data_IF_376665467206
#
_entry.id   IF_376665467206
#
_cell.length_a   1.000
_cell.length_b   1.000
_cell.length_c   1.000
_cell.angle_alpha   90.00
_cell.angle_beta   90.00
_cell.angle_gamma   90.00
#
_symmetry.space_group_name_H-M   'P 1'
#
loop_
_entity.id
_entity.type
_entity.pdbx_description
1 polymer ?
#
# COMPACT_ATOMS: atom_id res chain seq x y z
N UNK A 1 -1.42 18.86 -23.01
CA UNK A 1 -2.77 19.70 -23.69
C UNK A 1 -3.42 20.11 -22.82
N UNK A 2 -3.46 21.63 -22.67
CA UNK A 2 -4.39 22.53 -21.46
C UNK A 2 -5.58 22.30 -22.59
N UNK A 3 -6.56 21.48 -22.25
CA UNK A 3 -7.79 21.47 -22.52
C UNK A 3 -8.36 22.47 -21.36
N UNK A 4 -9.04 23.41 -22.02
CA UNK A 4 -9.95 24.17 -20.94
C UNK A 4 -10.68 23.51 -20.08
N UNK A 5 -11.58 23.93 -18.69
CA UNK A 5 -12.58 23.52 -18.24
C UNK A 5 -13.61 23.40 -18.74
N UNK A 6 -14.36 22.56 -19.33
CA UNK A 6 -15.42 22.72 -19.92
C UNK A 6 -16.91 22.20 -19.41
N UNK A 7 -17.50 22.87 -18.71
CA UNK A 7 -18.69 21.95 -17.78
C UNK A 7 -19.40 20.86 -18.61
N UNK A 8 -19.53 20.82 -20.04
CA UNK A 8 -20.59 19.74 -20.93
C UNK A 8 -19.49 18.71 -21.15
N UNK A 9 -18.21 18.81 -21.29
CA UNK A 9 -16.99 17.86 -21.30
C UNK A 9 -16.82 17.35 -20.31
N UNK A 10 -17.24 18.17 -18.85
CA UNK A 10 -16.83 16.99 -17.61
C UNK A 10 -18.16 15.88 -17.36
N UNK A 11 -19.53 16.58 -17.80
CA UNK A 11 -20.64 16.10 -17.58
C UNK A 11 -20.21 14.63 -19.06
N UNK A 12 -20.18 14.59 -19.69
CA UNK A 12 -19.88 13.93 -20.78
C UNK A 12 -18.75 12.57 -20.39
N UNK A 13 -17.90 13.57 -19.91
CA UNK A 13 -16.88 12.30 -19.82
C UNK A 13 -17.18 11.76 -18.22
N UNK A 14 -18.05 12.06 -16.92
CA UNK A 14 -18.34 11.68 -16.22
C UNK A 14 -19.60 10.85 -16.46
N UNK A 15 -20.22 10.97 -17.66
CA UNK A 15 -21.24 9.75 -17.48
C UNK A 15 -20.22 8.37 -18.40
N UNK A 16 -19.87 8.79 -19.25
CA UNK A 16 -18.20 7.68 -19.86
C UNK A 16 -17.72 6.94 -19.15
N UNK A 17 -17.33 7.63 -17.75
CA UNK A 17 -16.51 6.95 -16.86
C UNK A 17 -17.51 6.43 -15.75
N UNK A 18 -18.83 6.77 -15.44
CA UNK A 18 -19.59 6.22 -14.73
C UNK A 18 -19.68 5.01 -14.32
N UNK A 19 -19.31 3.64 -15.29
CA UNK A 19 -18.92 2.60 -14.85
C UNK A 19 -17.78 2.14 -14.22
N UNK A 20 -16.81 2.73 -15.09
CA UNK A 20 -15.16 2.30 -14.02
C UNK A 20 -15.84 2.92 -12.69
N UNK A 21 -15.83 4.51 -12.36
CA UNK A 21 -16.15 4.71 -11.03
C UNK A 21 -17.05 3.80 -10.15
N UNK A 22 -17.91 2.54 -10.77
CA UNK A 22 -18.50 1.47 -9.76
C UNK A 22 -17.67 0.70 -9.18
N UNK A 23 -16.31 0.44 -9.81
CA UNK A 23 -15.23 -0.39 -9.27
C UNK A 23 -14.82 -0.10 -8.00
N UNK A 24 -14.56 0.78 -7.97
CA UNK A 24 -14.32 1.39 -6.04
C UNK A 24 -15.13 1.05 -5.63
N UNK A 25 -16.10 1.22 -6.00
CA UNK A 25 -17.49 1.51 -4.87
C UNK A 25 -17.82 0.13 -4.53
N UNK A 26 -17.95 -0.66 -5.69
CA UNK A 26 -18.33 -2.06 -5.55
C UNK A 26 -17.38 -2.98 -4.68
N UNK A 27 -16.07 -2.81 -4.50
CA UNK A 27 -15.03 -2.86 -3.76
C UNK A 27 -14.81 -2.91 -2.45
N UNK A 28 -14.32 -1.20 -2.26
CA UNK A 28 -14.92 -0.56 -0.66
C UNK A 28 -15.82 -0.40 -0.32
N UNK A 29 -16.98 -0.62 -0.97
CA UNK A 29 -18.37 -0.83 0.01
C UNK A 29 -18.57 -2.22 0.28
N UNK A 30 -18.06 -3.16 -0.52
CA UNK A 30 -18.38 -4.64 -0.05
C UNK A 30 -17.26 -4.78 1.35
N UNK A 31 -16.45 -4.21 1.31
CA UNK A 31 -15.21 -4.71 2.09
C UNK A 31 -15.66 -4.07 3.69
N UNK A 32 -15.92 -2.44 3.21
CA UNK A 32 -16.42 -1.63 4.24
C UNK A 32 -17.70 -2.17 5.29
N UNK A 33 -18.71 -2.28 4.14
CA UNK A 33 -19.92 -2.79 4.07
C UNK A 33 -19.86 -4.83 5.75
N UNK A 34 -18.53 -4.98 5.41
CA UNK A 34 -18.81 -6.08 5.72
C UNK A 34 -19.50 -7.40 5.23
N UNK A 35 -19.19 -7.37 4.09
CA UNK A 35 -20.37 -7.94 2.64
C UNK A 35 -19.40 -9.26 2.49
N UNK A 36 -17.88 -8.61 2.26
CA UNK A 36 -17.19 -9.82 1.22
C UNK A 36 -15.39 -9.22 2.26
N UNK A 37 -14.77 -10.34 2.16
CA UNK A 37 -13.25 -9.85 2.53
C UNK A 37 -12.64 -9.03 1.30
N UNK A 38 -11.16 -9.14 1.66
CA UNK A 38 -10.27 -8.30 1.26
C UNK A 38 -10.21 -9.31 -0.31
N UNK A 39 -10.21 -10.36 -0.20
CA UNK A 39 -9.47 -11.18 -1.25
C UNK A 39 -10.79 -11.96 -1.91
N UNK A 40 -12.12 -12.17 -1.33
CA UNK A 40 -13.44 -12.15 -2.44
C UNK A 40 -13.80 -10.95 -2.79
N UNK A 41 -13.71 -9.68 -2.22
CA UNK A 41 -13.30 -8.12 -3.05
C UNK A 41 -12.84 -7.93 -4.45
N UNK A 42 -11.59 -8.64 -3.88
CA UNK A 42 -10.87 -8.91 -5.51
C UNK A 42 -11.34 -9.70 -6.44
N UNK A 43 -11.74 -10.65 -6.08
CA UNK A 43 -12.29 -11.85 -7.49
C UNK A 43 -13.40 -11.04 -7.87
N UNK A 44 -14.50 -10.34 -6.75
CA UNK A 44 -15.73 -9.22 -7.28
C UNK A 44 -15.02 -8.16 -8.67
N UNK A 45 -14.29 -7.46 -8.05
CA UNK A 45 -13.17 -6.67 -8.83
C UNK A 45 -12.72 -7.66 -10.41
N UNK A 46 -12.19 -8.37 -10.12
CA UNK A 46 -12.23 -9.36 -11.68
C UNK A 46 -13.22 -9.54 -12.34
N UNK A 47 -14.36 -10.15 -11.89
CA UNK A 47 -15.71 -10.07 -12.68
C UNK A 47 -16.78 -9.00 -12.88
N UNK A 48 -16.47 -7.71 -12.10
CA UNK A 48 -16.83 -6.40 -12.17
C UNK A 48 -15.84 -5.82 -13.91
N UNK A 49 -15.02 -5.54 -13.08
CA UNK A 49 -13.99 -5.31 -14.67
C UNK A 49 -13.94 -5.86 -15.84
N UNK A 50 -14.28 -7.33 -16.09
CA UNK A 50 -14.53 -7.98 -17.37
C UNK A 50 -16.03 -7.65 -17.68
N UNK A 51 -17.15 -7.39 -16.50
CA UNK A 51 -18.52 -6.66 -17.11
C UNK A 51 -18.39 -5.64 -17.73
N UNK A 52 -17.71 -4.55 -17.52
CA UNK A 52 -17.64 -3.05 -18.11
C UNK A 52 -16.95 -3.29 -19.07
N UNK A 53 -15.62 -3.79 -19.23
CA UNK A 53 -15.05 -3.61 -20.50
C UNK A 53 -15.53 -4.58 -21.74
N UNK A 54 -16.42 -5.64 -21.54
CA UNK A 54 -17.23 -6.08 -22.29
C UNK A 54 -18.61 -5.09 -22.95
N UNK A 55 -19.11 -4.35 -21.54
CA UNK A 55 -20.24 -3.14 -22.03
C UNK A 55 -19.36 -1.95 -22.97
N UNK A 56 -18.15 -1.61 -22.27
CA UNK A 56 -17.44 -1.00 -23.08
C UNK A 56 -16.52 -1.20 -24.86
N UNK A 57 -16.85 -2.66 -24.74
CA UNK A 57 -16.09 -3.04 -26.19
C UNK A 57 -14.91 -3.30 -26.15
N UNK A 58 -14.09 -2.96 -25.10
CA UNK A 58 -13.00 -2.55 -25.37
C UNK A 58 -11.87 -3.65 -25.02
N UNK A 59 -12.91 -5.08 -24.36
CA UNK A 59 -12.51 -6.70 -24.18
C UNK A 59 -11.96 -7.46 -25.45
N UNK A 60 -11.38 -7.09 -26.19
CA UNK A 60 -11.05 -8.85 -27.11
C UNK A 60 -10.42 -9.68 -26.46
N UNK A 61 -10.54 -11.28 -26.65
CA UNK A 61 -10.31 -12.74 -26.46
C UNK A 61 -8.38 -12.45 -26.66
N UNK A 62 -7.82 -11.80 -26.94
CA UNK A 62 -6.34 -11.63 -27.29
C UNK A 62 -6.09 -10.87 -26.06
N UNK A 63 -6.59 -9.72 -25.94
CA UNK A 63 -6.78 -8.52 -24.56
C UNK A 63 -6.76 -9.33 -23.09
N UNK A 64 -7.21 -10.13 -23.34
CA UNK A 64 -8.33 -10.87 -21.69
C UNK A 64 -7.13 -11.95 -21.73
N UNK A 65 -6.54 -12.70 -22.38
CA UNK A 65 -5.20 -13.77 -22.75
C UNK A 65 -3.68 -12.98 -22.43
N UNK A 66 -3.56 -11.75 -22.92
CA UNK A 66 -2.59 -11.16 -22.31
C UNK A 66 -2.66 -10.76 -20.63
N UNK A 67 -3.48 -10.36 -20.90
CA UNK A 67 -3.82 -9.59 -19.13
C UNK A 67 -3.72 -10.75 -18.06
N UNK A 68 -4.33 -12.23 -18.70
CA UNK A 68 -4.05 -13.18 -17.88
C UNK A 68 -2.77 -13.49 -17.43
N UNK A 69 -2.42 -13.92 -18.32
CA UNK A 69 -0.35 -14.06 -18.67
C UNK A 69 0.08 -13.36 -17.57
N UNK A 70 -0.02 -11.62 -17.80
CA UNK A 70 0.69 -10.57 -17.05
C UNK A 70 -0.02 -10.71 -15.55
N UNK A 71 -0.83 -11.21 -15.19
CA UNK A 71 -1.81 -11.42 -14.31
C UNK A 71 -0.94 -12.64 -13.28
N UNK A 72 -0.84 -13.68 -14.48
CA UNK A 72 -0.36 -14.70 -14.08
C UNK A 72 1.21 -14.78 -13.49
N UNK A 73 2.09 -13.63 -13.71
CA UNK A 73 3.30 -13.89 -14.23
C UNK A 73 3.64 -12.52 -12.59
N UNK A 74 2.85 -12.08 -12.47
CA UNK A 74 2.61 -11.28 -11.32
C UNK A 74 2.26 -11.85 -9.80
N UNK A 75 1.42 -12.66 -10.60
CA UNK A 75 1.05 -13.82 -8.84
C UNK A 75 2.27 -14.59 -8.65
N UNK A 76 2.87 -15.89 -9.82
CA UNK A 76 3.88 -16.06 -9.27
C UNK A 76 5.22 -15.36 -8.91
N UNK A 77 5.39 -14.38 -9.26
CA UNK A 77 6.01 -13.51 -8.36
C UNK A 77 6.35 -13.04 -7.00
N UNK A 78 5.01 -12.76 -6.98
CA UNK A 78 4.45 -12.48 -5.08
C UNK A 78 4.29 -13.78 -4.94
N UNK A 79 4.06 -15.05 -5.19
CA UNK A 79 4.54 -16.61 -4.30
C UNK A 79 5.76 -16.78 -4.39
N UNK A 80 6.73 -16.61 -5.14
CA UNK A 80 8.07 -17.10 -5.14
C UNK A 80 8.79 -16.01 -3.96
N UNK A 81 8.01 -14.67 -3.50
CA UNK A 81 8.46 -13.61 -2.46
C UNK A 81 8.04 -14.56 -1.19
N UNK A 82 6.94 -14.80 -1.42
CA UNK A 82 6.11 -15.22 0.00
C UNK A 82 6.64 -16.55 0.54
N UNK A 83 7.42 -17.59 -0.86
CA UNK A 83 7.68 -18.51 -0.26
C UNK A 83 9.22 -18.20 0.39
N UNK A 84 10.46 -17.61 -0.34
CA UNK A 84 11.43 -16.93 -0.13
C UNK A 84 11.62 -16.67 1.29
N UNK A 85 9.94 -15.67 1.43
CA UNK A 85 10.15 -15.13 2.98
C UNK A 85 10.19 -15.49 4.39
N UNK A 86 9.24 -16.70 4.17
CA UNK A 86 9.24 -17.98 4.88
C UNK A 86 9.78 -18.74 5.35
N UNK A 87 11.10 -19.00 4.23
CA UNK A 87 12.15 -19.94 4.38
C UNK A 87 13.04 -18.60 5.37
N UNK A 88 13.06 -17.97 4.66
CA UNK A 88 14.03 -16.31 6.02
C UNK A 88 13.42 -16.71 6.93
N UNK A 89 11.72 -16.39 7.52
CA UNK A 89 11.13 -16.32 8.79
C UNK A 89 11.79 -17.16 9.68
N UNK A 90 11.68 -18.20 9.09
CA UNK A 90 12.03 -19.38 9.85
C UNK A 90 13.20 -19.80 10.45
N UNK A 91 14.31 -19.41 9.32
CA UNK A 91 15.72 -19.50 9.51
C UNK A 91 15.84 -18.17 10.74
N UNK A 92 14.89 -17.02 10.81
CA UNK A 92 15.49 -15.94 11.20
C UNK A 92 14.58 -15.87 12.78
N UNK A 93 13.67 -16.97 12.68
CA UNK A 93 13.18 -17.32 14.29
C UNK A 93 13.96 -18.56 15.07
N UNK A 94 14.59 -19.46 14.37
CA UNK A 94 15.74 -20.70 14.83
C UNK A 94 16.75 -19.73 15.77
N UNK A 95 17.05 -19.07 14.62
CA UNK A 95 18.26 -18.10 15.06
C UNK A 95 18.35 -16.86 16.24
N UNK A 96 17.09 -16.64 16.87
CA UNK A 96 16.32 -15.78 17.16
C UNK A 96 16.77 -14.20 17.44
N UNK A 97 16.93 -14.00 15.74
CA UNK A 97 17.56 -12.35 15.18
C UNK A 97 16.78 -11.54 15.38
N UNK A 98 15.49 -11.70 15.20
CA UNK A 98 14.12 -10.46 15.34
C UNK A 98 14.02 -10.22 17.29
N UNK A 99 14.23 -11.29 18.32
CA UNK A 99 14.40 -11.08 19.30
C UNK A 99 15.87 -10.59 20.24
N UNK A 100 16.62 -10.81 19.44
CA UNK A 100 18.14 -10.59 19.71
C UNK A 100 18.10 -9.07 19.28
N UNK A 101 17.71 -8.59 18.31
CA UNK A 101 17.35 -7.03 17.90
C UNK A 101 16.01 -6.38 18.88
N UNK A 102 15.30 -6.67 18.99
CA UNK A 102 14.40 -6.34 19.85
C UNK A 102 14.63 -6.31 21.30
N UNK A 103 16.27 -6.97 21.89
CA UNK A 103 16.35 -7.06 23.06
C UNK A 103 17.64 -5.85 23.20
N UNK A 104 18.00 -5.68 22.05
CA UNK A 104 19.51 -4.70 21.57
C UNK A 104 18.52 -2.90 21.59
N UNK A 105 17.70 -2.82 21.22
CA UNK A 105 16.53 -1.74 20.72
C UNK A 105 16.25 -1.38 21.91
N UNK A 106 15.51 -2.04 22.97
CA UNK A 106 15.11 -1.98 24.22
C UNK A 106 16.08 -1.47 25.20
N UNK A 107 17.27 -2.46 25.31
CA UNK A 107 18.25 -1.86 25.74
C UNK A 107 19.34 -0.35 26.03
N UNK A 108 18.31 -0.01 24.55
CA UNK A 108 18.96 1.42 24.33
C UNK A 108 17.63 2.26 24.62
N UNK A 109 16.26 2.23 24.35
CA UNK A 109 15.75 2.49 25.27
C UNK A 109 14.00 1.96 25.04
N UNK A 110 13.50 1.96 26.38
CA UNK A 110 11.83 1.58 26.48
C UNK A 110 11.13 2.42 26.47
N UNK A 111 11.18 3.83 25.55
CA UNK A 111 10.71 4.39 24.92
C UNK A 111 9.49 4.38 23.79
N UNK A 112 8.22 3.93 24.13
CA UNK A 112 7.57 3.41 22.48
C UNK A 112 7.55 4.37 21.85
N UNK A 113 7.25 5.36 21.82
CA UNK A 113 7.62 6.65 21.10
C UNK A 113 9.18 6.98 20.05
N UNK A 114 10.21 6.60 20.81
CA UNK A 114 11.41 6.60 20.20
C UNK A 114 11.81 5.15 19.58
N UNK A 115 10.90 3.99 19.56
CA UNK A 115 11.05 2.74 19.26
C UNK A 115 10.35 3.03 17.99
N UNK A 116 8.77 3.54 17.69
CA UNK A 116 8.16 3.90 16.65
C UNK A 116 9.04 4.83 15.83
N UNK A 117 9.60 6.41 16.44
CA UNK A 117 10.72 6.76 15.49
C UNK A 117 12.06 6.07 14.35
N UNK A 118 12.30 4.90 15.43
CA UNK A 118 12.94 4.41 14.95
C UNK A 118 12.61 2.83 13.91
N UNK A 119 11.71 2.76 13.88
CA UNK A 119 10.86 2.06 13.02
C UNK A 119 10.31 3.07 11.83
N UNK A 120 10.23 4.01 11.90
CA UNK A 120 8.94 4.92 10.87
C UNK A 120 10.77 4.93 9.79
N UNK A 121 11.75 5.37 10.52
CA UNK A 121 13.04 5.84 9.99
C UNK A 121 13.88 4.41 8.64
N UNK A 122 12.95 3.54 9.68
CA UNK A 122 13.57 2.01 8.99
C UNK A 122 12.95 2.02 7.94
N UNK A 123 11.36 1.75 8.42
CA UNK A 123 10.48 1.83 7.42
C UNK A 123 10.67 2.58 6.23
N UNK A 124 11.03 4.04 6.31
CA UNK A 124 11.24 4.95 4.74
C UNK A 124 12.13 4.51 4.20
N UNK A 125 13.03 3.86 4.63
CA UNK A 125 14.51 3.50 3.94
C UNK A 125 14.41 2.93 3.34
N UNK A 126 13.65 1.18 3.90
CA UNK A 126 13.11 0.12 3.11
C UNK A 126 12.28 0.74 2.00
N UNK A 127 11.30 1.75 2.48
CA UNK A 127 10.28 1.61 1.04
C UNK A 127 10.72 2.61 0.29
N UNK A 128 11.64 3.40 0.12
CA UNK A 128 12.92 3.87 -0.95
C UNK A 128 13.18 3.04 -2.07
N UNK A 129 13.42 1.33 -1.36
CA UNK A 129 14.17 0.57 -2.59
C UNK A 129 13.40 -0.85 -2.75
N UNK A 130 12.42 -0.92 -2.34
CA UNK A 130 11.46 -2.24 -1.75
C UNK A 130 9.86 -2.00 -2.42
N UNK A 131 9.83 -2.67 -3.21
CA UNK A 131 8.25 -2.26 -3.48
C UNK A 131 7.29 -2.82 -2.44
N UNK A 132 6.22 -2.10 -1.76
CA UNK A 132 5.81 -2.32 -0.38
C UNK A 132 5.43 -3.86 -0.65
N UNK A 133 5.00 -4.85 -1.14
CA UNK A 133 4.69 -6.48 -0.91
C UNK A 133 5.73 -7.09 -0.61
N UNK A 134 6.81 -6.28 -1.11
CA UNK A 134 7.79 -7.22 -0.49
C UNK A 134 8.31 -6.83 1.12
N UNK A 135 8.45 -5.41 0.98
CA UNK A 135 8.55 -4.82 2.45
C UNK A 135 8.04 -5.53 3.16
N UNK A 136 6.85 -5.28 2.87
CA UNK A 136 5.76 -6.30 4.48
C UNK A 136 6.32 -7.28 4.49
N UNK A 137 6.52 -8.24 3.68
CA UNK A 137 6.96 -9.72 3.48
C UNK A 137 7.87 -10.03 4.33
N UNK A 138 9.35 -9.29 4.32
CA UNK A 138 10.14 -9.05 4.57
C UNK A 138 10.23 -8.76 6.13
N UNK A 139 9.51 -7.40 6.16
CA UNK A 139 10.22 -6.64 7.22
C UNK A 139 9.37 -6.95 8.48
N UNK A 140 7.89 -7.13 8.25
CA UNK A 140 7.07 -7.24 9.35
C UNK A 140 7.05 -8.31 10.44
N UNK A 141 7.32 -9.59 9.66
CA UNK A 141 7.85 -10.74 10.84
C UNK A 141 8.92 -10.30 11.44
N UNK A 142 9.76 -9.42 11.29
CA UNK A 142 11.21 -9.75 11.89
C UNK A 142 10.86 -8.44 13.40
N UNK A 143 10.13 -7.40 12.90
CA UNK A 143 10.00 -6.15 13.74
C UNK A 143 8.79 -6.50 15.25
N UNK A 144 7.68 -7.33 14.27
CA UNK A 144 6.51 -7.67 15.25
C UNK A 144 7.08 -8.19 16.77
N UNK A 145 8.17 -8.51 16.72
CA UNK A 145 8.18 -9.19 18.61
C UNK A 145 8.67 -7.87 19.17
N UNK A 146 9.38 -6.75 18.33
CA UNK A 146 9.71 -5.55 18.91
C UNK A 146 8.66 -4.73 19.31
N UNK A 147 7.48 -5.23 18.25
CA UNK A 147 6.14 -3.84 18.54
C UNK A 147 5.68 -4.82 19.50
N UNK A 148 5.22 -5.99 19.95
CA UNK A 148 4.58 -6.88 20.91
C UNK A 148 5.35 -6.15 22.19
N UNK A 149 6.25 -6.02 22.16
CA UNK A 149 8.02 -6.09 23.70
C UNK A 149 6.95 -4.70 24.02
N UNK A 150 7.27 -3.60 23.28
CA UNK A 150 6.54 -2.39 23.79
C UNK A 150 5.11 -1.87 23.63
N UNK A 151 4.55 -2.87 23.70
CA UNK A 151 2.99 -2.87 23.96
C UNK A 151 2.61 -1.41 22.54
N UNK A 152 2.47 -1.73 21.51
CA UNK A 152 2.11 -1.22 20.66
C UNK A 152 0.95 -2.17 19.59
N UNK A 153 -0.23 -1.67 19.66
CA UNK A 153 -1.44 -2.37 19.16
C UNK A 153 -0.42 -2.41 17.55
N UNK A 154 -0.70 -3.72 16.92
CA UNK A 154 -0.89 -4.33 15.60
C UNK A 154 -1.79 -3.55 14.47
N UNK A 155 -2.97 -3.05 14.79
CA UNK A 155 -3.10 -2.78 13.61
C UNK A 155 -3.43 -1.33 13.37
N UNK A 156 -2.69 -0.25 14.34
CA UNK A 156 -1.78 0.99 14.61
C UNK A 156 -0.17 0.85 13.67
N UNK A 157 0.26 -0.29 14.52
CA UNK A 157 1.58 -0.46 13.44
C UNK A 157 1.49 -0.97 12.34
N UNK A 158 0.24 -1.61 11.74
CA UNK A 158 0.06 -2.11 10.28
C UNK A 158 -0.21 -0.69 9.27
N UNK A 159 -1.15 0.49 10.00
CA UNK A 159 -1.42 1.49 9.43
C UNK A 159 -0.28 2.68 9.39
N UNK A 160 0.50 2.72 10.43
CA UNK A 160 2.35 3.36 10.12
C UNK A 160 3.23 2.46 9.13
N UNK A 161 3.12 0.83 9.21
CA UNK A 161 3.98 0.62 7.72
C UNK A 161 3.42 0.56 6.50
N UNK A 162 1.80 0.89 6.03
CA UNK A 162 0.89 0.96 5.02
C UNK A 162 1.60 2.86 4.72
N UNK A 163 1.24 3.57 5.46
CA UNK A 163 1.88 5.21 5.19
C UNK A 163 2.91 5.46 4.92
N UNK A 164 4.53 4.59 5.72
CA UNK A 164 5.77 4.59 5.57
C UNK A 164 6.52 4.11 3.89
N UNK A 165 5.54 3.05 3.73
CA UNK A 165 5.86 2.19 2.03
C UNK A 165 4.93 3.26 1.19
N UNK A 166 3.92 3.21 1.39
CA UNK A 166 3.23 4.63 0.06
C UNK A 166 4.00 6.05 -0.11
N UNK A 167 5.02 6.07 1.19
CA UNK A 167 5.48 7.79 1.21
C UNK A 167 6.95 7.20 0.36
N UNK A 168 7.74 6.06 1.01
CA UNK A 168 8.71 5.58 -0.13
C UNK A 168 8.30 5.32 -1.65
N UNK A 169 7.62 4.69 -1.71
CA UNK A 169 6.88 4.36 -3.45
C UNK A 169 7.32 5.55 -3.96
N UNK A 170 6.70 6.72 -3.40
CA UNK A 170 7.11 8.43 -4.26
C UNK A 170 7.93 8.73 -4.22
N UNK A 171 9.41 8.43 -3.65
CA UNK A 171 10.19 9.00 -3.17
C UNK A 171 11.55 8.15 -3.74
N UNK A 172 11.96 9.35 -4.57
CA UNK A 172 13.59 8.77 -5.38
C UNK A 172 14.50 7.91 -4.16
N UNK A 173 15.28 7.37 -4.35
CA UNK A 173 16.00 6.85 -5.81
C UNK A 173 14.88 5.42 -6.91
N UNK A 174 14.13 4.96 -6.03
CA UNK A 174 12.99 3.55 -7.01
C UNK A 174 12.04 4.35 -7.41
N UNK A 175 11.42 5.16 -6.47
CA UNK A 175 9.77 5.65 -6.66
C UNK A 175 9.18 5.07 -7.54
N UNK A 176 8.62 3.98 -7.48
CA UNK A 176 8.29 2.63 -7.99
C UNK A 176 6.82 3.39 -8.91
N UNK A 177 6.21 3.68 -7.89
CA UNK A 177 4.65 4.42 -8.12
C UNK A 177 4.59 5.86 -9.22
N UNK A 178 5.71 6.92 -8.73
CA UNK A 178 6.20 7.72 -9.34
C UNK A 178 6.02 7.90 -10.82
N UNK A 179 7.54 6.82 -10.74
CA UNK A 179 7.89 6.28 -12.63
C UNK A 179 6.11 5.82 -13.16
N UNK A 180 5.75 4.82 -12.30
CA UNK A 180 4.46 4.76 -13.46
C UNK A 180 3.29 5.65 -13.80
N UNK A 181 2.99 6.60 -12.47
CA UNK A 181 2.65 7.63 -13.29
C UNK A 181 2.97 8.42 -14.02
N UNK A 182 4.42 8.57 -14.29
CA UNK A 182 5.16 9.76 -15.15
C UNK A 182 4.95 8.46 -16.56
N UNK A 183 5.22 7.60 -16.87
CA UNK A 183 5.17 6.91 -17.65
C UNK A 183 3.76 7.05 -18.55
N UNK A 184 2.70 6.69 -17.74
CA UNK A 184 1.08 7.27 -17.90
C UNK A 184 0.74 8.21 -18.59
N UNK A 185 1.58 9.64 -17.82
CA UNK A 185 1.24 10.94 -17.95
C UNK A 185 2.15 11.36 -19.05
N UNK A 186 3.19 10.59 -19.70
CA UNK A 186 4.05 11.13 -20.69
C UNK A 186 4.65 12.51 -20.26
N UNK A 187 4.87 12.00 -18.84
CA UNK A 187 5.93 13.34 -18.26
C UNK A 187 6.89 13.21 -17.22
N UNK A 188 8.02 14.13 -17.40
CA UNK A 188 8.90 14.26 -17.06
C UNK A 188 9.05 13.47 -15.98
N UNK A 189 9.92 12.86 -14.83
CA UNK A 189 10.08 12.36 -13.81
C UNK A 189 11.06 13.46 -12.76
N UNK A 190 11.53 14.61 -13.08
CA UNK A 190 12.18 15.32 -12.74
C UNK A 190 11.27 16.36 -12.21
N UNK A 191 10.67 16.84 -13.11
CA UNK A 191 9.55 17.82 -12.84
C UNK A 191 7.81 17.03 -12.26
N UNK A 192 7.81 16.19 -11.95
CA UNK A 192 7.01 15.57 -11.29
C UNK A 192 7.64 15.16 -9.93
N UNK A 193 8.79 15.08 -9.92
CA UNK A 193 9.25 14.94 -8.41
C UNK A 193 9.61 16.28 -7.66
N UNK A 194 9.98 17.23 -8.09
CA UNK A 194 9.99 18.41 -8.04
C UNK A 194 8.52 19.03 -7.00
N UNK A 195 7.49 18.64 -8.43
CA UNK A 195 6.21 19.01 -7.65
C UNK A 195 5.60 18.41 -6.73
N UNK A 196 6.09 17.19 -6.88
CA UNK A 196 5.66 16.09 -5.54
C UNK A 196 5.95 15.99 -3.96
N UNK A 197 7.48 17.06 -4.18
CA UNK A 197 7.98 17.49 -2.85
C UNK A 197 6.69 17.78 -1.71
N UNK A 198 6.16 18.49 -2.21
CA UNK A 198 5.14 19.50 -1.56
C UNK A 198 4.27 18.23 -0.47
N UNK A 199 3.52 17.64 -1.46
CA UNK A 199 2.70 16.47 -1.11
C UNK A 199 3.62 15.50 -0.27
N UNK A 200 4.54 14.93 -0.67
CA UNK A 200 5.56 14.01 0.53
C UNK A 200 5.69 14.63 1.89
N UNK A 201 5.94 16.18 2.02
CA UNK A 201 5.73 16.65 2.96
C UNK A 201 4.93 16.82 3.95
N UNK A 202 3.67 16.83 3.12
CA UNK A 202 2.18 16.81 4.15
C UNK A 202 1.98 15.61 4.10
N UNK A 203 2.24 14.45 3.81
CA UNK A 203 1.90 12.85 3.65
C UNK A 203 3.11 12.56 5.07
N UNK A 204 4.00 12.84 4.80
CA UNK A 204 5.39 13.24 6.21
C UNK A 204 5.13 14.06 7.45
N UNK A 205 4.35 14.39 7.51
CA UNK A 205 3.45 15.16 8.63
C UNK A 205 2.36 14.51 9.17
N UNK A 206 1.53 13.78 8.21
CA UNK A 206 0.41 13.00 8.32
C UNK A 206 0.97 11.74 8.91
N UNK A 207 2.11 10.77 8.97
CA UNK A 207 2.56 9.51 9.11
C UNK A 207 2.96 10.31 10.73
N UNK A 208 3.78 10.76 11.08
CA UNK A 208 4.14 11.53 12.11
C UNK A 208 2.64 11.91 13.15
N UNK A 209 1.77 12.84 13.01
CA UNK A 209 0.39 12.62 13.56
C UNK A 209 0.03 11.09 14.06
N UNK A 210 0.16 10.23 12.88
CA UNK A 210 -0.57 8.56 12.79
C UNK A 210 0.32 8.28 13.87
N UNK A 211 1.72 8.33 13.57
CA UNK A 211 2.69 7.66 14.67
C UNK A 211 2.48 8.07 15.95
N UNK A 212 2.44 9.01 16.50
CA UNK A 212 2.54 9.91 17.59
C UNK A 212 0.86 9.83 18.83
N UNK A 213 -0.15 10.24 17.81
CA UNK A 213 -1.75 10.33 18.18
C UNK A 213 -2.52 8.94 17.49
N UNK A 214 -2.28 7.68 18.50
CA UNK A 214 -2.84 6.72 17.87
C UNK A 214 -4.34 6.88 17.70
N UNK A 215 -4.86 7.68 18.53
CA UNK A 215 -6.94 7.86 18.55
C UNK A 215 -6.46 8.46 17.20
N UNK A 216 -6.26 9.05 16.28
CA UNK A 216 -6.76 9.20 14.89
C UNK A 216 -6.95 8.40 14.12
N UNK A 217 -5.72 7.59 14.00
CA UNK A 217 -6.31 6.31 13.42
C UNK A 217 -7.16 4.97 13.69
N UNK A 218 -7.08 4.97 14.82
CA UNK A 218 -7.19 4.12 15.73
C UNK A 218 -9.24 4.25 16.11
N UNK A 219 -9.65 5.47 16.23
CA UNK A 219 -11.29 6.01 15.94
C UNK A 219 -11.87 5.18 14.92
N UNK A 220 -11.56 5.09 13.44
CA UNK A 220 -12.10 4.69 12.67
C UNK A 220 -11.96 2.83 12.81
N UNK A 221 -11.24 2.74 13.49
CA UNK A 221 -11.00 0.65 13.41
C UNK A 221 -11.95 0.40 14.95
N UNK A 222 -12.33 1.57 16.03
CA UNK A 222 -13.06 1.19 17.18
C UNK A 222 -14.35 1.12 16.68
N UNK A 223 -14.54 2.39 16.01
CA UNK A 223 -15.93 2.42 15.15
C UNK A 223 -16.76 1.30 14.12
N UNK A 224 -15.80 1.34 13.41
CA UNK A 224 -16.33 -0.09 12.75
C UNK A 224 -16.02 -1.54 12.78
N UNK A 225 -14.90 -1.73 13.50
CA UNK A 225 -14.36 -2.96 13.75
C UNK A 225 -14.55 -3.66 15.42
N UNK A 226 -14.59 -2.90 16.10
CA UNK A 226 -14.65 -3.11 17.94
C UNK A 226 -15.79 -2.25 18.52
N UNK A 227 -17.34 -1.73 17.60
CA UNK A 227 -18.41 -1.68 18.21
C UNK A 227 -19.15 -2.90 18.44
#
# INVERSE_FOLDING_TARGET
VEETFNIPNVKKTAKDAALAFLLPVIILGGIFGGVVTATEGAGLAVVASLVIGFIYKEIDFKRLYESACEGAIQTASVMLLVAASVLLGEFLTIEQIPQKVAESIIDFTNNKYAVLGILNIFLLIIGFFLHSVAAIILTVPIVMPLVNAVGIDPVHFGIIVTLNLAIGQQTPPVASVLVTACSVAKADIWDVTRSNISFICVLLVLLLLVTYVPAIPMTLVEYFYRS
#
